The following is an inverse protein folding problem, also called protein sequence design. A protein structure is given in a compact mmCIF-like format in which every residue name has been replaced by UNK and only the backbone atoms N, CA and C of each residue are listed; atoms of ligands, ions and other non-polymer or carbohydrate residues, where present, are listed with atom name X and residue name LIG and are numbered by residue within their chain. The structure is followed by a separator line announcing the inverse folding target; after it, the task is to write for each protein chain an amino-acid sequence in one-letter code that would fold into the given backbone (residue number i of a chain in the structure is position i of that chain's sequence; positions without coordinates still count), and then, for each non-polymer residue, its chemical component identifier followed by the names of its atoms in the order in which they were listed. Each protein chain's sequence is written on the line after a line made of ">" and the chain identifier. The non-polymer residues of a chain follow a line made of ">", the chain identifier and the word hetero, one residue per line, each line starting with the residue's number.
data_IF_838152499063
#
_entry.id   IF_838152499063
#
_cell.length_a   1.000
_cell.length_b   1.000
_cell.length_c   1.000
_cell.angle_alpha   90.00
_cell.angle_beta   90.00
_cell.angle_gamma   90.00
#
_symmetry.space_group_name_H-M   'P 1'
#
loop_
_entity.id
_entity.type
_entity.pdbx_description
1 polymer ?
#
# COMPACT_ATOMS: atom_id res chain seq x y z
N UNK A 1 -8.83 6.13 2.14
CA UNK A 1 -10.24 7.31 0.46
C UNK A 1 -11.03 6.37 0.96
N UNK A 2 -11.23 5.22 0.15
CA UNK A 2 -11.83 4.40 -0.43
C UNK A 2 -12.77 3.87 0.74
N UNK A 3 -12.57 4.14 2.11
CA UNK A 3 -12.90 3.43 3.08
C UNK A 3 -14.25 4.42 3.94
N UNK A 4 -13.68 6.10 3.54
CA UNK A 4 -14.22 6.89 3.87
C UNK A 4 -15.57 7.53 2.87
N UNK A 5 -14.96 7.30 1.70
CA UNK A 5 -16.62 7.33 0.70
C UNK A 5 -17.50 6.28 1.09
N UNK A 6 -16.83 5.10 1.84
CA UNK A 6 -18.24 3.99 1.71
C UNK A 6 -18.72 4.35 3.10
N UNK A 7 -18.05 5.07 4.19
CA UNK A 7 -18.62 5.33 5.52
C UNK A 7 -20.15 6.88 5.01
N UNK A 8 -19.62 7.63 4.09
CA UNK A 8 -20.35 8.74 3.94
C UNK A 8 -21.35 8.40 2.80
N UNK A 9 -20.94 7.33 1.85
CA UNK A 9 -21.97 7.17 1.15
C UNK A 9 -23.89 6.59 1.32
N UNK A 10 -24.80 7.66 0.98
CA UNK A 10 -26.21 7.64 0.74
C UNK A 10 -26.49 7.18 -0.32
N UNK A 11 -27.42 5.25 -0.44
CA UNK A 11 -27.71 4.68 -1.33
C UNK A 11 -28.88 5.45 -2.01
N UNK A 12 -29.85 6.71 -1.42
CA UNK A 12 -30.79 7.25 -1.76
C UNK A 12 -30.78 8.24 -2.81
N UNK A 13 -29.55 8.87 -2.73
CA UNK A 13 -29.07 9.61 -3.67
C UNK A 13 -28.29 9.38 -4.67
N UNK A 14 -28.21 10.42 -6.12
CA UNK A 14 -27.28 9.61 -7.07
C UNK A 14 -25.78 9.66 -6.65
N UNK A 15 -24.69 8.74 -6.92
CA UNK A 15 -23.62 8.96 -6.83
C UNK A 15 -22.14 10.07 -6.90
N UNK A 16 -23.21 10.41 -8.39
CA UNK A 16 -22.22 11.91 -8.47
C UNK A 16 -22.59 13.03 -7.81
N UNK A 17 -23.44 13.02 -7.04
CA UNK A 17 -23.98 14.20 -6.38
C UNK A 17 -23.40 14.22 -4.75
N UNK A 18 -22.74 13.43 -4.27
CA UNK A 18 -22.25 13.01 -3.31
C UNK A 18 -20.80 13.16 -2.99
N UNK A 19 -20.16 13.86 -4.34
CA UNK A 19 -18.42 13.94 -4.33
C UNK A 19 -17.67 12.46 -4.01
N UNK A 20 -18.25 11.43 -4.61
CA UNK A 20 -17.16 10.34 -4.64
C UNK A 20 -16.54 10.37 -5.68
N UNK A 21 -15.46 9.79 -5.71
CA UNK A 21 -14.58 9.64 -6.77
C UNK A 21 -13.84 7.92 -6.96
N UNK A 22 -14.11 7.40 -5.87
CA UNK A 22 -13.58 5.94 -5.70
C UNK A 22 -14.78 5.16 -5.60
N UNK A 23 -15.85 5.63 -5.70
CA UNK A 23 -16.76 4.62 -5.36
C UNK A 23 -17.43 4.64 -7.37
N UNK A 24 -17.68 5.59 -7.82
CA UNK A 24 -18.25 5.60 -9.24
C UNK A 24 -17.23 4.27 -9.94
N UNK A 25 -15.70 4.65 -9.72
CA UNK A 25 -14.36 3.58 -10.65
C UNK A 25 -15.24 2.66 -10.25
N UNK A 26 -15.63 1.85 -8.97
CA UNK A 26 -15.82 0.47 -8.40
C UNK A 26 -16.59 0.24 -8.97
N UNK A 27 -18.01 0.93 -8.96
CA UNK A 27 -19.46 0.40 -10.29
C UNK A 27 -18.69 0.55 -11.41
N UNK A 28 -18.25 0.87 -12.05
CA UNK A 28 -17.58 0.94 -13.64
C UNK A 28 -17.30 -0.48 -13.69
N UNK A 29 -16.49 -0.99 -12.59
CA UNK A 29 -16.12 -2.03 -12.96
C UNK A 29 -17.11 -3.57 -13.00
N UNK A 30 -18.61 -2.88 -12.40
CA UNK A 30 -19.66 -3.55 -12.69
C UNK A 30 -19.61 -4.48 -10.77
N UNK A 31 -18.93 -3.81 -9.79
CA UNK A 31 -19.39 -4.28 -8.19
C UNK A 31 -19.92 -3.74 -7.71
N UNK A 32 -20.98 -4.27 -6.78
CA UNK A 32 -21.43 -3.98 -6.39
C UNK A 32 -23.02 -3.04 -7.29
N UNK A 33 -23.24 -3.26 -8.22
CA UNK A 33 -24.05 -2.61 -9.06
C UNK A 33 -25.41 -3.49 -10.40
N UNK A 34 -26.33 -3.06 -10.43
CA UNK A 34 -27.23 -3.59 -10.73
C UNK A 34 -27.84 -2.83 -12.10
N UNK A 35 -28.94 -3.30 -12.90
CA UNK A 35 -29.56 -2.82 -14.43
C UNK A 35 -29.91 -1.25 -13.78
N UNK A 36 -29.36 -0.46 -14.70
CA UNK A 36 -29.58 1.35 -14.82
C UNK A 36 -28.74 1.58 -13.73
N UNK A 37 -27.24 1.03 -12.86
CA UNK A 37 -26.84 1.81 -12.37
C UNK A 37 -26.54 2.12 -10.70
N UNK A 38 -27.77 1.52 -10.70
CA UNK A 38 -28.36 1.18 -8.96
C UNK A 38 -27.37 0.28 -8.13
N UNK A 39 -27.22 0.27 -7.10
CA UNK A 39 -26.00 0.36 -5.96
C UNK A 39 -26.81 -0.89 -5.24
N UNK A 40 -27.09 -2.41 -6.07
CA UNK A 40 -27.70 -3.49 -5.35
C UNK A 40 -26.82 -4.11 -3.93
N UNK A 41 -25.42 -3.63 -3.93
CA UNK A 41 -24.51 -4.27 -2.89
C UNK A 41 -23.34 -3.07 -2.76
N UNK A 42 -22.97 -2.81 -1.29
CA UNK A 42 -22.18 -1.85 -0.70
C UNK A 42 -20.86 -2.58 -0.08
N UNK A 43 -21.02 -3.82 0.18
CA UNK A 43 -20.18 -5.02 0.93
C UNK A 43 -18.61 -4.98 -0.22
N UNK A 44 -18.90 -5.20 -1.68
CA UNK A 44 -17.83 -5.36 -2.05
C UNK A 44 -16.51 -4.26 -2.48
N UNK A 45 -17.71 -3.02 -2.10
CA UNK A 45 -16.85 -1.38 -1.83
C UNK A 45 -16.00 -1.18 -0.55
N UNK A 46 -16.65 -1.89 0.81
CA UNK A 46 -15.79 -2.53 2.05
C UNK A 46 -14.60 -3.39 1.59
N UNK A 47 -15.05 -4.47 0.78
CA UNK A 47 -13.44 -5.76 1.04
C UNK A 47 -12.74 -4.98 0.39
N UNK A 48 -13.02 -4.00 -1.33
CA UNK A 48 -11.77 -3.62 -1.39
C UNK A 48 -11.12 -2.32 -0.78
N UNK A 49 -11.71 -1.49 0.42
CA UNK A 49 -11.40 -0.41 1.46
C UNK A 49 -10.28 -0.92 2.24
N UNK A 50 -10.67 -2.39 2.51
CA UNK A 50 -9.98 -3.08 3.58
C UNK A 50 -9.15 -3.70 3.33
N UNK A 51 -8.89 -4.45 2.00
CA UNK A 51 -7.47 -5.35 1.47
C UNK A 51 -6.44 -4.14 1.04
N UNK A 52 -6.97 -3.01 0.46
CA UNK A 52 -5.82 -1.89 0.22
C UNK A 52 -5.12 -1.69 1.79
N UNK A 53 -6.08 -0.98 2.61
CA UNK A 53 -5.45 -0.93 4.20
C UNK A 53 -4.72 -1.99 4.48
N UNK A 54 -4.63 -3.40 4.58
CA UNK A 54 -3.98 -4.08 5.05
C UNK A 54 -2.65 -4.19 4.17
N UNK A 55 -3.21 -4.52 2.83
CA UNK A 55 -1.86 -4.18 1.75
C UNK A 55 -0.60 -3.38 2.03
N UNK A 56 -1.32 -1.91 2.23
CA UNK A 56 -0.06 -0.77 2.70
C UNK A 56 0.30 -1.41 4.07
N UNK A 57 -0.02 -1.88 4.80
CA UNK A 57 0.40 -1.96 5.93
C UNK A 57 1.72 -2.76 5.63
N UNK A 58 1.49 -4.06 5.26
CA UNK A 58 2.29 -4.96 4.72
C UNK A 58 3.65 -4.52 3.84
N UNK A 59 2.86 -3.17 3.04
CA UNK A 59 4.01 -3.34 1.85
C UNK A 59 4.69 -1.63 2.92
N UNK A 60 4.33 -1.47 3.46
CA UNK A 60 5.08 -0.19 4.34
C UNK A 60 6.31 -0.71 5.49
N UNK A 61 5.55 -1.97 6.20
CA UNK A 61 6.71 -2.89 6.87
C UNK A 61 7.99 -2.91 5.93
N UNK A 62 7.65 -3.78 4.79
CA UNK A 62 8.54 -3.95 3.75
C UNK A 62 9.57 -3.25 3.24
N UNK A 63 9.10 -2.28 2.91
CA UNK A 63 9.32 -0.71 2.80
C UNK A 63 10.50 -0.51 4.21
N UNK A 64 10.38 -0.35 5.00
CA UNK A 64 11.10 0.23 6.10
C UNK A 64 12.06 -0.76 6.46
N UNK A 65 11.53 -2.18 6.66
CA UNK A 65 12.32 -3.27 6.68
C UNK A 65 14.06 -3.00 5.56
N UNK A 66 13.41 -3.19 4.35
CA UNK A 66 14.25 -2.85 3.39
C UNK A 66 15.19 -1.27 3.47
N UNK A 67 14.55 -0.18 3.91
CA UNK A 67 15.50 0.94 4.44
C UNK A 67 16.12 0.74 5.31
N UNK A 68 16.09 0.13 6.27
CA UNK A 68 16.32 -0.09 7.55
C UNK A 68 17.70 -0.51 7.65
N UNK A 69 17.57 -1.79 6.56
CA UNK A 69 18.95 -2.57 6.13
C UNK A 69 19.92 -2.04 5.55
N UNK A 70 19.08 -0.83 4.39
CA UNK A 70 20.67 0.31 3.84
C UNK A 70 21.46 0.82 4.58
N UNK A 71 20.32 1.38 5.69
CA UNK A 71 20.76 2.77 6.37
C UNK A 71 21.70 1.72 7.61
N UNK A 72 21.67 0.63 7.85
CA UNK A 72 22.64 -0.55 8.66
C UNK A 72 23.71 -0.40 8.03
N UNK A 73 23.74 -1.07 6.59
CA UNK A 73 24.63 -1.49 5.23
C UNK A 73 25.68 -0.58 5.49
N UNK A 74 25.16 0.86 5.53
CA UNK A 74 25.74 2.12 4.34
C UNK A 74 26.47 3.22 6.32
N UNK A 75 25.61 3.15 7.28
CA UNK A 75 26.35 3.79 7.96
C UNK A 75 26.76 3.24 9.27
N UNK A 76 26.69 1.90 9.50
CA UNK A 76 26.54 1.09 10.62
C UNK A 76 27.71 -0.21 10.56
N UNK A 77 29.26 0.11 9.87
CA UNK A 77 30.21 -0.79 9.53
C UNK A 77 29.61 -2.14 8.34
N UNK A 78 28.89 -1.58 7.72
CA UNK A 78 28.85 -2.77 6.50
C UNK A 78 27.34 -4.06 6.95
N UNK A 79 27.74 -4.62 5.82
CA UNK A 79 27.25 -5.74 5.82
C UNK A 79 28.54 -7.15 5.32
N UNK A 80 28.11 -8.66 6.12
CA UNK A 80 29.27 -9.87 5.58
C UNK A 80 28.91 -9.68 3.93
N UNK A 81 30.20 -9.57 3.14
CA UNK A 81 30.40 -10.24 1.52
C UNK A 81 31.66 -11.39 1.69
N UNK A 82 30.75 -12.27 1.55
CA UNK A 82 31.32 -13.93 1.15
C UNK A 82 32.60 -13.55 0.11
N UNK A 83 31.88 -12.79 -0.72
CA UNK A 83 32.95 -12.93 -2.20
C UNK A 83 34.44 -11.68 -1.93
N UNK A 84 33.75 -11.39 -0.77
CA UNK A 84 35.30 -10.45 -0.75
C UNK A 84 36.70 -11.07 -1.02
N UNK A 85 37.68 -9.83 -1.53
CA UNK A 85 38.84 -10.14 -1.88
C UNK A 85 39.46 -10.89 -0.80
N UNK A 86 40.03 -11.75 -0.74
CA UNK A 86 41.09 -12.37 0.49
C UNK A 86 40.04 -13.31 1.48
N UNK A 87 38.85 -13.35 1.38
CA UNK A 87 38.18 -14.54 2.37
C UNK A 87 36.58 -13.28 2.05
N UNK A 88 35.59 -14.03 2.78
CA UNK A 88 34.67 -12.80 3.43
C UNK A 88 35.05 -12.21 4.88
N UNK A 89 34.42 -10.87 4.41
CA UNK A 89 34.67 -9.87 5.50
C UNK A 89 33.42 -8.80 5.40
N UNK A 90 33.45 -8.31 6.51
CA UNK A 90 32.20 -7.04 6.50
C UNK A 90 32.94 -5.58 6.16
N UNK A 91 32.33 -5.31 4.80
CA UNK A 91 32.09 -3.81 4.24
C UNK A 91 31.49 -2.97 4.57
N UNK A 92 31.74 -1.90 4.86
CA UNK A 92 31.07 -0.19 5.36
C UNK A 92 31.46 0.59 4.24
N UNK A 93 30.49 0.95 3.63
CA UNK A 93 30.63 1.94 2.04
C UNK A 93 31.22 3.14 2.32
N UNK A 94 30.84 3.83 3.89
CA UNK A 94 30.75 5.03 4.05
C UNK A 94 31.23 5.49 5.12
N UNK A 95 31.98 4.59 6.57
CA UNK A 95 32.36 5.00 7.50
C UNK A 95 33.53 5.15 8.37
N UNK A 96 34.34 3.79 7.23
CA UNK A 96 35.63 3.96 8.23
C UNK A 96 37.30 4.01 7.18
N UNK A 97 37.11 5.04 6.41
CA UNK A 97 38.23 5.33 5.86
C UNK A 97 38.76 7.02 6.07
N UNK A 98 38.38 7.37 7.63
CA UNK A 98 39.04 7.84 8.27
C UNK A 98 40.09 7.33 9.65
#
# INVERSE_FOLDING_TARGET
>A
MNLFEVAHFVPEKPMYEQGLILLPHLATLGWGVGPGGEVIDTFPYFVSGVLHLISSAVLGFGGLGAFLLVFKAVYFGGVYDTWAPGGGDKDGLLVWTI
#
